data_IF_676386028182
#
_entry.id   IF_676386028182
#
_cell.length_a   1.000
_cell.length_b   1.000
_cell.length_c   1.000
_cell.angle_alpha   90.00
_cell.angle_beta   90.00
_cell.angle_gamma   90.00
#
_symmetry.space_group_name_H-M   'P 1'
#
loop_
_entity.id
_entity.type
_entity.pdbx_description
1 polymer ?
#
# COMPACT_ATOMS: atom_id res chain seq x y z
N UNK A 1 4.84 -5.35 31.94
CA UNK A 1 4.80 -6.58 31.37
C UNK A 1 5.43 -6.86 30.18
N UNK A 2 5.42 -8.22 30.13
CA UNK A 2 6.06 -9.15 29.43
C UNK A 2 5.95 -8.22 27.89
N UNK A 3 6.85 -8.29 27.16
CA UNK A 3 7.27 -8.16 25.92
C UNK A 3 6.99 -8.60 25.22
N UNK A 4 5.71 -8.59 24.13
CA UNK A 4 5.44 -8.86 22.86
C UNK A 4 6.12 -9.15 22.03
N UNK A 5 6.03 -11.04 21.47
CA UNK A 5 6.48 -11.13 20.68
C UNK A 5 6.16 -10.94 19.29
N UNK A 6 7.03 -10.14 18.24
CA UNK A 6 6.57 -10.30 17.04
C UNK A 6 7.31 -11.07 15.71
N UNK A 7 6.69 -11.59 14.89
CA UNK A 7 6.94 -12.15 14.02
C UNK A 7 7.83 -11.28 13.09
N UNK A 8 8.82 -12.64 12.21
CA UNK A 8 9.16 -11.46 11.26
C UNK A 8 8.86 -10.55 10.44
N UNK A 9 7.53 -11.38 9.80
CA UNK A 9 6.66 -10.81 8.30
C UNK A 9 6.14 -8.90 9.54
N UNK A 10 5.65 -9.40 11.14
CA UNK A 10 5.14 -8.20 11.70
C UNK A 10 6.21 -7.30 11.80
N UNK A 11 7.80 -7.65 12.07
CA UNK A 11 8.94 -7.10 12.18
C UNK A 11 8.83 -6.07 11.18
N UNK A 12 9.08 -6.75 9.48
CA UNK A 12 9.57 -6.05 8.26
C UNK A 12 8.15 -5.29 7.97
N UNK A 13 6.58 -5.79 8.25
CA UNK A 13 5.78 -4.65 7.75
C UNK A 13 5.97 -3.60 8.46
N UNK A 14 6.22 -3.34 9.53
CA UNK A 14 6.31 -2.15 10.61
C UNK A 14 7.77 -1.34 10.14
N UNK A 15 8.87 -2.15 9.77
CA UNK A 15 9.79 -1.28 9.01
C UNK A 15 9.93 -0.90 7.81
N UNK A 16 8.93 -1.56 6.94
CA UNK A 16 8.30 -0.69 5.72
C UNK A 16 7.67 0.48 6.16
N UNK A 17 6.70 0.52 6.89
CA UNK A 17 6.00 1.47 7.03
C UNK A 17 6.73 2.66 7.74
N UNK A 18 7.36 2.57 8.82
CA UNK A 18 8.46 3.27 9.16
C UNK A 18 8.85 3.80 8.33
N UNK A 19 9.81 3.44 7.74
CA UNK A 19 10.59 3.92 6.15
C UNK A 19 10.19 4.52 5.33
N UNK A 20 8.70 4.56 5.35
CA UNK A 20 8.02 4.87 3.58
C UNK A 20 7.40 6.64 4.68
N UNK A 21 7.23 6.62 6.49
CA UNK A 21 7.10 7.61 7.10
C UNK A 21 7.67 9.13 6.89
N UNK A 22 9.60 8.13 7.41
CA UNK A 22 10.44 8.31 7.49
C UNK A 22 10.89 9.01 5.70
N UNK A 23 10.46 8.87 4.92
CA UNK A 23 11.24 8.76 3.12
C UNK A 23 10.10 9.88 2.61
N UNK A 24 8.81 10.21 3.33
CA UNK A 24 7.79 11.35 2.70
C UNK A 24 7.99 12.66 3.83
N UNK A 25 8.34 11.98 5.05
CA UNK A 25 8.93 13.62 5.60
C UNK A 25 10.21 14.36 5.38
N UNK A 26 11.26 13.36 4.80
CA UNK A 26 12.26 13.42 3.94
C UNK A 26 12.05 14.44 2.90
N UNK A 27 11.19 13.76 1.84
CA UNK A 27 10.82 14.11 0.84
C UNK A 27 10.22 15.51 0.53
N UNK A 28 9.09 15.68 1.91
CA UNK A 28 8.23 17.45 2.42
C UNK A 28 8.79 17.85 2.54
N UNK A 29 10.42 17.79 3.31
CA UNK A 29 11.30 18.37 4.23
C UNK A 29 11.83 19.21 2.52
N UNK A 30 12.39 18.08 2.16
CA UNK A 30 13.58 18.46 0.51
C UNK A 30 12.69 19.87 0.09
N UNK A 31 11.16 19.56 -0.21
CA UNK A 31 10.50 20.39 -1.24
C UNK A 31 10.55 21.80 -0.19
N UNK A 32 10.33 21.82 0.83
CA UNK A 32 10.47 22.69 1.71
C UNK A 32 11.91 23.81 1.03
N UNK A 33 13.25 22.79 1.01
CA UNK A 33 14.14 23.90 0.73
C UNK A 33 14.10 24.32 -0.99
N UNK A 34 12.86 23.66 -1.59
CA UNK A 34 13.10 24.05 -3.19
C UNK A 34 12.38 25.52 -3.06
N UNK A 35 13.04 26.37 -4.48
CA UNK A 35 12.27 27.88 -4.37
C UNK A 35 11.92 27.48 -5.92
N UNK A 36 10.43 27.74 -5.69
CA UNK A 36 9.93 27.83 -7.26
C UNK A 36 10.45 28.75 -8.35
N UNK A 37 10.12 28.32 -9.72
CA UNK A 37 10.65 29.57 -10.66
C UNK A 37 10.55 30.88 -10.28
N UNK A 38 9.42 31.09 -10.02
CA UNK A 38 8.11 32.45 -10.13
C UNK A 38 8.99 33.51 -9.03
N UNK A 39 9.17 32.21 -7.42
CA UNK A 39 10.22 33.03 -6.43
C UNK A 39 11.69 33.09 -7.02
N UNK A 40 12.47 32.92 -8.00
CA UNK A 40 13.71 32.65 -7.83
C UNK A 40 13.71 33.54 -8.85
N UNK A 41 12.92 34.12 -10.06
CA UNK A 41 12.25 35.59 -10.41
C UNK A 41 12.03 36.44 -9.99
N UNK A 42 11.42 36.62 -8.63
CA UNK A 42 10.97 37.41 -7.99
C UNK A 42 12.32 38.04 -7.27
N UNK A 43 12.68 36.96 -6.47
CA UNK A 43 14.23 37.18 -5.62
C UNK A 43 14.99 38.18 -6.71
N UNK A 44 15.04 37.61 -8.00
CA UNK A 44 16.48 38.29 -8.75
C UNK A 44 15.85 39.17 -9.13
N UNK A 45 14.26 40.13 -8.85
CA UNK A 45 14.09 41.22 -9.64
C UNK A 45 13.84 42.07 -8.26
N UNK A 46 13.69 41.65 -7.08
CA UNK A 46 14.14 42.58 -5.86
C UNK A 46 15.63 42.59 -5.48
N UNK A 47 16.33 42.19 -6.27
CA UNK A 47 17.93 42.09 -6.36
C UNK A 47 18.22 43.42 -7.15
N UNK A 48 17.44 43.57 -8.02
CA UNK A 48 18.13 44.54 -9.40
C UNK A 48 16.61 45.02 -10.00
N UNK A 49 16.20 45.54 -9.89
CA UNK A 49 15.04 46.33 -10.54
C UNK A 49 15.21 47.70 -10.67
N UNK A 50 14.69 48.31 -11.83
CA UNK A 50 14.29 49.99 -12.00
C UNK A 50 12.76 49.65 -11.53
N UNK A 51 12.06 51.04 -10.89
CA UNK A 51 10.73 51.38 -10.29
C UNK A 51 10.31 52.85 -10.88
N UNK A 52 9.18 52.60 -10.98
CA UNK A 52 8.42 53.56 -11.84
C UNK A 52 7.14 53.46 -11.16
N UNK A 53 6.34 54.99 -10.63
CA UNK A 53 5.06 54.65 -10.54
C UNK A 53 3.90 54.55 -11.65
N UNK A 54 2.89 53.66 -11.39
CA UNK A 54 1.83 53.43 -12.12
C UNK A 54 0.92 53.79 -11.48
N UNK A 55 -0.59 54.15 -12.37
CA UNK A 55 -1.94 54.35 -12.23
C UNK A 55 -2.55 52.92 -12.05
N UNK A 56 -3.77 53.39 -11.18
CA UNK A 56 -4.07 51.96 -11.07
C UNK A 56 -5.17 52.75 -12.19
N UNK A 57 -5.29 51.23 -12.80
CA UNK A 57 -6.81 52.06 -13.70
C UNK A 57 -7.96 51.23 -13.14
N UNK A 58 -7.96 49.87 -12.84
CA UNK A 58 -8.41 49.04 -12.54
C UNK A 58 -8.45 47.78 -11.35
N UNK A 59 -9.04 47.97 -10.52
CA UNK A 59 -9.07 46.40 -9.69
C UNK A 59 -10.55 45.83 -9.56
N UNK A 60 -10.36 44.76 -10.38
CA UNK A 60 -11.61 43.38 -11.21
C UNK A 60 -11.57 42.25 -10.01
N UNK A 61 -12.79 42.25 -9.01
CA UNK A 61 -13.34 40.77 -9.17
C UNK A 61 -14.06 40.19 -9.88
N UNK A 62 -13.93 38.52 -10.47
CA UNK A 62 -14.52 37.73 -10.68
C UNK A 62 -14.85 36.51 -10.38
N UNK A 63 -16.02 35.63 -10.32
CA UNK A 63 -16.31 34.53 -10.34
C UNK A 63 -16.40 33.93 -11.55
N UNK A 64 -14.91 32.80 -11.48
CA UNK A 64 -14.84 31.83 -12.59
C UNK A 64 -15.23 30.45 -12.48
N UNK A 65 -16.19 30.52 -13.45
CA UNK A 65 -16.77 28.73 -12.59
C UNK A 65 -15.69 27.57 -13.90
N UNK A 66 -15.63 26.56 -12.94
CA UNK A 66 -14.71 25.93 -13.56
C UNK A 66 -15.24 24.04 -13.31
N UNK A 67 -14.71 22.92 -14.52
CA UNK A 67 -15.33 21.83 -13.75
C UNK A 67 -14.31 20.89 -13.47
N UNK A 68 -14.51 20.18 -12.74
CA UNK A 68 -13.69 19.10 -12.17
C UNK A 68 -13.48 18.31 -12.71
N UNK A 69 -12.57 17.24 -12.77
CA UNK A 69 -12.19 15.63 -13.43
C UNK A 69 -13.43 14.80 -13.31
N UNK A 70 -14.18 15.06 -12.01
CA UNK A 70 -15.45 14.50 -11.91
C UNK A 70 -16.56 15.19 -12.11
N UNK A 71 -16.77 15.89 -12.96
CA UNK A 71 -17.71 16.96 -13.87
C UNK A 71 -18.68 17.73 -12.78
N UNK A 72 -18.09 17.57 -11.59
CA UNK A 72 -19.26 18.65 -10.71
C UNK A 72 -18.00 20.34 -10.88
N UNK A 73 -19.13 20.92 -10.48
CA UNK A 73 -19.26 22.70 -10.54
C UNK A 73 -18.64 23.54 -9.63
N UNK A 74 -17.62 24.08 -9.84
CA UNK A 74 -17.15 24.94 -8.79
C UNK A 74 -16.58 25.99 -9.56
N UNK A 75 -16.67 27.30 -8.26
CA UNK A 75 -16.23 28.44 -8.39
C UNK A 75 -14.87 28.97 -8.41
N UNK A 76 -14.49 29.77 -8.65
CA UNK A 76 -13.10 30.53 -7.69
C UNK A 76 -12.84 32.34 -8.03
N UNK A 77 -12.47 32.23 -7.12
CA UNK A 77 -12.74 33.94 -7.19
C UNK A 77 -11.26 34.19 -7.90
N UNK A 78 -11.57 35.79 -8.86
CA UNK A 78 -10.08 35.54 -9.56
C UNK A 78 -10.18 37.21 -8.83
N UNK A 79 -8.99 37.81 -9.26
CA UNK A 79 -8.81 39.18 -8.94
C UNK A 79 -7.21 39.58 -9.84
N UNK A 80 -7.76 40.85 -10.50
CA UNK A 80 -6.69 41.29 -11.42
C UNK A 80 -6.87 42.57 -10.90
N UNK A 81 -5.60 43.54 -11.47
CA UNK A 81 -5.24 44.79 -11.53
C UNK A 81 -4.86 44.94 -12.74
N UNK A 82 -5.05 46.18 -13.49
CA UNK A 82 -4.69 46.54 -14.32
C UNK A 82 -4.37 48.67 -13.89
N UNK A 83 -2.77 48.21 -14.39
CA UNK A 83 -2.36 49.51 -14.19
C UNK A 83 -1.53 49.74 -15.49
N UNK A 84 -1.22 51.37 -15.21
CA UNK A 84 -0.29 52.01 -16.67
C UNK A 84 0.50 53.22 -15.92
N UNK A 85 1.77 53.43 -16.50
CA UNK A 85 2.74 54.03 -16.72
C UNK A 85 3.48 54.42 -17.62
N UNK A 86 4.00 55.69 -17.58
CA UNK A 86 4.78 56.39 -19.11
C UNK A 86 6.48 56.23 -18.16
N UNK A 87 7.26 55.74 -19.52
CA UNK A 87 9.08 55.78 -19.20
C UNK A 87 9.41 56.19 -20.88
N UNK A 88 10.30 57.55 -20.70
CA UNK A 88 11.07 57.78 -22.05
C UNK A 88 9.64 58.33 -23.00
N UNK A 89 8.28 58.57 -22.55
CA UNK A 89 7.09 58.90 -23.26
C UNK A 89 6.56 57.87 -24.03
N UNK A 90 6.91 56.41 -23.50
CA UNK A 90 5.92 55.69 -24.50
C UNK A 90 5.28 54.99 -22.82
N UNK A 91 3.96 54.90 -23.63
CA UNK A 91 2.90 54.14 -21.71
C UNK A 91 2.91 53.14 -22.51
N UNK A 92 3.14 52.24 -20.83
CA UNK A 92 3.03 50.96 -20.61
C UNK A 92 1.61 50.84 -19.79
N UNK A 93 0.91 49.14 -20.17
CA UNK A 93 -0.42 49.48 -19.95
C UNK A 93 -0.26 47.53 -19.31
N UNK A 94 -0.38 47.28 -18.23
CA UNK A 94 -0.71 45.86 -17.85
C UNK A 94 -1.91 45.14 -17.02
N UNK A 95 -2.26 44.01 -17.16
CA UNK A 95 -3.30 43.80 -16.76
C UNK A 95 -2.73 41.92 -15.67
N UNK A 96 -2.60 42.30 -14.25
CA UNK A 96 -1.89 41.67 -13.91
C UNK A 96 -2.64 40.49 -12.88
N UNK A 97 -2.74 39.47 -12.80
CA UNK A 97 -3.36 38.44 -11.54
C UNK A 97 -2.77 38.66 -10.17
N UNK A 98 -3.51 38.68 -9.22
CA UNK A 98 -3.16 39.18 -7.97
C UNK A 98 -3.51 38.38 -6.81
N UNK A 99 -3.77 38.48 -5.83
CA UNK A 99 -4.33 37.44 -4.41
C UNK A 99 -5.22 38.57 -4.25
N UNK A 100 -6.13 38.06 -3.10
CA UNK A 100 -7.02 38.29 -2.57
C UNK A 100 -6.67 39.50 -1.46
N UNK A 101 -5.41 39.04 -1.05
CA UNK A 101 -5.15 39.63 0.04
C UNK A 101 -4.04 40.88 -0.41
N UNK A 102 -3.63 40.93 -1.77
CA UNK A 102 -2.91 42.00 -2.60
C UNK A 102 -4.23 43.16 -3.03
N UNK A 103 -5.16 42.30 -3.78
CA UNK A 103 -6.83 43.02 -3.68
C UNK A 103 -7.33 44.09 -2.91
N UNK A 104 -7.01 43.48 -1.38
CA UNK A 104 -7.51 44.43 -0.26
C UNK A 104 -6.54 45.61 -0.11
N UNK A 105 -5.25 45.41 0.08
CA UNK A 105 -4.12 46.03 0.15
C UNK A 105 -3.88 47.05 -0.76
N UNK A 106 -4.02 46.75 -1.84
CA UNK A 106 -4.72 47.93 -2.81
C UNK A 106 -6.31 48.82 -3.04
N UNK A 107 -6.86 48.35 -2.74
CA UNK A 107 -8.04 49.17 -2.64
C UNK A 107 -8.01 50.16 -2.00
N UNK A 108 -8.72 51.27 -2.61
CA UNK A 108 -8.23 52.57 -2.61
C UNK A 108 -7.33 53.34 -2.70
N UNK A 109 -5.95 52.90 -3.31
CA UNK A 109 -5.22 53.41 -3.92
C UNK A 109 -5.09 53.60 -4.94
N UNK A 110 -4.70 54.89 -5.57
CA UNK A 110 -4.43 55.38 -7.34
C UNK A 110 -3.62 55.41 -7.95
N UNK A 111 -2.47 54.75 -6.83
CA UNK A 111 -0.77 54.60 -7.50
C UNK A 111 -0.23 53.40 -6.54
N UNK A 112 0.87 52.87 -7.61
CA UNK A 112 1.64 51.94 -6.87
C UNK A 112 2.84 51.69 -8.09
N UNK A 113 4.23 51.24 -6.70
CA UNK A 113 5.05 51.13 -7.31
C UNK A 113 5.14 49.99 -8.13
N UNK A 114 5.77 49.91 -9.57
CA UNK A 114 5.96 48.89 -10.41
C UNK A 114 7.32 48.62 -10.99
N UNK A 115 8.39 47.29 -10.35
CA UNK A 115 9.45 47.41 -10.68
C UNK A 115 9.40 46.19 -12.42
N UNK A 116 10.59 46.53 -13.31
CA UNK A 116 11.04 45.93 -13.90
C UNK A 116 12.67 45.87 -14.17
N UNK A 117 12.99 44.95 -14.75
CA UNK A 117 14.40 45.50 -15.69
C UNK A 117 14.82 46.26 -16.37
N UNK A 118 15.89 47.06 -15.91
CA UNK A 118 16.31 47.85 -16.79
C UNK A 118 16.57 47.54 -18.23
N UNK A 119 15.85 48.09 -19.37
CA UNK A 119 15.50 48.34 -20.75
C UNK A 119 14.65 47.10 -21.06
N UNK A 120 13.83 46.05 -20.25
CA UNK A 120 12.63 45.61 -20.60
C UNK A 120 11.51 45.89 -19.80
N UNK A 121 10.62 47.28 -20.14
CA UNK A 121 9.69 47.90 -19.42
C UNK A 121 8.53 47.45 -19.15
N UNK A 122 7.89 46.03 -20.68
CA UNK A 122 7.13 45.12 -21.07
C UNK A 122 6.79 44.15 -20.10
N UNK A 123 7.89 44.24 -19.15
CA UNK A 123 7.72 42.86 -18.39
C UNK A 123 7.59 43.41 -16.56
N UNK A 124 7.06 44.49 -16.82
CA UNK A 124 6.68 45.00 -15.63
C UNK A 124 5.61 43.73 -14.48
N UNK A 125 6.33 44.08 -13.09
CA UNK A 125 5.57 43.91 -12.43
C UNK A 125 5.32 44.35 -10.84
N UNK A 126 3.78 44.80 -10.47
CA UNK A 126 3.85 45.34 -9.24
C UNK A 126 4.16 45.33 -7.76
N UNK A 127 5.19 46.04 -7.59
CA UNK A 127 5.92 45.91 -6.47
C UNK A 127 6.00 45.23 -5.51
N UNK A 128 4.54 45.18 -4.94
CA UNK A 128 3.78 44.46 -3.63
C UNK A 128 3.90 43.09 -3.71
N UNK A 129 3.74 42.73 -5.39
CA UNK A 129 3.49 41.37 -5.53
C UNK A 129 4.58 40.55 -5.99
N UNK A 130 5.99 41.38 -6.26
CA UNK A 130 7.26 40.84 -6.04
C UNK A 130 7.44 40.35 -4.76
N UNK A 131 7.15 41.30 -4.04
CA UNK A 131 7.79 41.18 -2.57
C UNK A 131 7.19 40.40 -2.29
N UNK A 132 5.65 40.15 -2.10
CA UNK A 132 5.24 39.41 -1.29
C UNK A 132 5.37 37.65 -2.03
N UNK A 133 6.04 37.44 -2.97
CA UNK A 133 6.49 36.26 -3.92
C UNK A 133 7.75 35.96 -3.53
N UNK A 134 8.41 36.93 -3.24
CA UNK A 134 10.15 36.79 -2.91
C UNK A 134 10.35 36.43 -1.63
N UNK A 135 9.14 36.68 -0.74
CA UNK A 135 8.70 36.64 0.65
C UNK A 135 8.18 35.12 1.20
N UNK A 136 7.85 34.36 -0.21
CA UNK A 136 6.66 33.70 -0.14
C UNK A 136 6.82 32.18 0.75
N UNK A 137 6.38 31.68 1.71
CA UNK A 137 6.48 30.97 3.05
C UNK A 137 6.76 29.46 2.03
N UNK A 138 7.81 29.44 2.18
CA UNK A 138 8.45 27.60 1.50
C UNK A 138 7.32 26.32 2.19
N UNK A 139 6.87 26.72 3.02
CA UNK A 139 4.83 25.90 3.53
C UNK A 139 4.29 25.03 2.74
N UNK A 140 4.13 27.00 1.10
CA UNK A 140 2.40 26.58 0.37
C UNK A 140 3.38 25.44 -0.39
N UNK A 141 4.72 24.93 -1.01
CA UNK A 141 5.06 24.16 -1.69
C UNK A 141 4.92 22.62 -1.31
N UNK A 142 4.91 23.20 0.65
CA UNK A 142 4.90 21.47 1.40
C UNK A 142 3.83 21.08 1.05
N UNK A 143 2.43 22.15 1.15
CA UNK A 143 0.95 21.80 1.01
C UNK A 143 0.74 21.13 -0.37
N UNK A 144 1.42 22.20 -1.06
CA UNK A 144 1.13 21.43 -2.42
C UNK A 144 1.73 20.23 -3.27
N UNK A 145 2.98 19.94 -2.51
CA UNK A 145 2.98 18.71 -2.28
C UNK A 145 2.72 17.32 -2.16
N UNK A 146 2.23 17.57 -0.68
CA UNK A 146 1.32 16.46 0.03
C UNK A 146 0.52 16.08 -0.89
N UNK A 147 -0.72 15.91 -1.80
CA UNK A 147 -1.61 15.76 -2.25
C UNK A 147 -0.73 14.23 -3.48
N UNK A 148 0.53 14.85 -3.89
CA UNK A 148 1.02 13.83 -4.96
C UNK A 148 2.07 12.83 -4.36
N UNK A 149 3.02 13.59 -2.98
CA UNK A 149 3.72 12.81 -1.91
C UNK A 149 2.75 11.59 -1.22
N UNK A 150 1.78 11.66 -0.70
CA UNK A 150 1.10 10.89 0.32
C UNK A 150 0.65 9.73 -0.70
N UNK A 151 -0.14 9.87 -1.26
CA UNK A 151 -0.72 8.71 -2.40
C UNK A 151 0.84 7.96 -2.96
N UNK A 152 1.96 8.26 -2.97
CA UNK A 152 3.11 7.62 -4.01
C UNK A 152 3.73 7.17 -2.76
N UNK A 153 3.88 7.19 -1.64
CA UNK A 153 3.80 6.64 -0.50
C UNK A 153 3.08 5.42 -0.19
N UNK A 154 2.25 5.27 -0.49
CA UNK A 154 0.68 4.36 0.31
C UNK A 154 1.07 3.66 -0.87
N UNK A 155 0.90 3.92 -2.03
CA UNK A 155 1.19 2.93 -3.01
C UNK A 155 2.68 1.85 -2.68
N UNK A 156 4.01 2.92 -2.86
CA UNK A 156 4.88 2.26 -2.39
C UNK A 156 4.94 1.28 -1.29
N UNK A 157 4.26 1.85 0.07
CA UNK A 157 4.33 0.90 1.11
C UNK A 157 3.30 -0.08 0.99
N UNK A 158 1.71 -0.41 0.21
CA UNK A 158 1.42 -1.48 -0.11
C UNK A 158 2.28 -2.36 -0.94
N UNK A 159 2.87 -1.70 -1.61
CA UNK A 159 3.58 -2.96 -3.15
C UNK A 159 5.04 -3.56 -1.78
N UNK A 160 5.81 -2.48 -1.21
CA UNK A 160 6.62 -3.57 -0.25
C UNK A 160 6.30 -4.54 0.15
N UNK A 161 5.44 -3.95 0.87
CA UNK A 161 4.16 -5.03 2.10
C UNK A 161 3.98 -6.27 0.95
N UNK A 162 3.42 -6.01 0.31
CA UNK A 162 2.94 -7.68 -0.45
C UNK A 162 4.43 -8.47 -1.19
N UNK A 163 5.23 -7.57 -1.28
CA UNK A 163 6.61 -8.38 -1.68
C UNK A 163 7.83 -9.00 -0.60
N UNK A 164 7.52 -8.42 0.89
CA UNK A 164 8.61 -8.48 1.58
C UNK A 164 7.89 -8.49 3.09
N UNK A 165 6.56 -8.07 3.19
CA UNK A 165 6.01 -8.03 4.55
C UNK A 165 5.56 -9.62 4.97
N UNK A 166 5.60 -10.82 3.88
CA UNK A 166 5.21 -11.99 4.33
C UNK A 166 6.37 -12.58 5.01
N UNK A 167 5.81 -13.90 5.89
CA UNK A 167 6.75 -14.38 6.42
C UNK A 167 8.24 -15.32 6.08
N UNK A 168 8.93 -15.46 6.09
CA UNK A 168 10.13 -15.77 5.33
C UNK A 168 9.94 -17.95 5.80
N UNK A 169 10.18 -18.02 4.30
CA UNK A 169 9.65 -19.83 4.38
C UNK A 169 10.94 -20.05 5.25
N UNK A 170 10.63 -21.03 5.96
CA UNK A 170 11.75 -22.28 6.68
C UNK A 170 12.35 -21.65 8.15
N UNK A 171 10.84 -20.69 8.43
CA UNK A 171 11.39 -20.04 9.80
C UNK A 171 10.22 -20.59 10.99
N UNK A 172 10.45 -21.15 11.88
CA UNK A 172 9.15 -21.34 12.94
C UNK A 172 9.14 -19.68 14.32
N UNK A 173 8.51 -19.22 14.42
CA UNK A 173 8.39 -17.74 15.09
C UNK A 173 7.78 -18.82 16.33
N UNK A 174 8.91 -18.45 17.52
CA UNK A 174 8.65 -18.71 18.58
C UNK A 174 7.58 -17.83 19.31
N UNK A 175 6.60 -18.58 20.15
CA UNK A 175 5.34 -18.14 20.63
C UNK A 175 4.50 -17.78 19.52
N UNK A 176 4.39 -18.81 18.58
CA UNK A 176 3.15 -18.82 17.25
C UNK A 176 2.44 -20.22 17.41
N UNK A 177 3.00 -21.16 17.96
CA UNK A 177 3.11 -22.36 17.74
C UNK A 177 3.60 -23.22 19.20
N UNK A 178 2.44 -24.37 19.39
CA UNK A 178 2.80 -24.93 20.48
C UNK A 178 2.52 -27.20 19.63
N UNK A 179 3.35 -27.60 20.42
CA UNK A 179 3.04 -28.73 20.37
C UNK A 179 1.49 -29.24 19.56
N UNK A 180 0.67 -28.50 19.64
CA UNK A 180 -1.03 -29.23 19.43
C UNK A 180 -1.85 -27.56 18.85
N UNK A 181 -0.90 -26.07 19.06
CA UNK A 181 -1.86 -25.32 18.64
C UNK A 181 -0.79 -24.33 17.71
N UNK A 182 -1.43 -23.84 16.94
CA UNK A 182 -0.80 -22.92 15.86
C UNK A 182 -1.72 -21.74 15.43
N UNK A 183 -0.99 -20.54 15.85
CA UNK A 183 -1.23 -19.33 16.13
C UNK A 183 -0.78 -18.47 14.32
N UNK A 184 -1.91 -18.12 13.70
CA UNK A 184 -1.99 -17.31 12.64
C UNK A 184 -2.49 -16.03 12.91
N UNK A 185 -1.73 -14.76 13.16
CA UNK A 185 -1.70 -13.52 13.41
C UNK A 185 -1.94 -13.14 12.16
N UNK A 186 -1.70 -13.07 10.87
CA UNK A 186 -1.87 -12.28 10.10
C UNK A 186 -3.45 -12.44 8.99
N UNK A 187 -3.91 -13.95 9.38
CA UNK A 187 -4.92 -13.89 8.65
C UNK A 187 -5.98 -14.27 9.88
N UNK A 188 -5.69 -13.81 11.42
CA UNK A 188 -6.73 -13.78 12.33
C UNK A 188 -7.58 -14.94 12.69
N UNK A 189 -6.38 -16.56 12.81
CA UNK A 189 -6.70 -17.73 13.05
C UNK A 189 -6.36 -18.35 13.75
N UNK A 190 -6.34 -19.28 14.82
CA UNK A 190 -6.05 -20.09 15.94
C UNK A 190 -6.51 -21.68 15.49
N UNK A 191 -5.24 -22.37 14.65
CA UNK A 191 -5.72 -24.04 14.49
C UNK A 191 -5.62 -24.56 16.00
N UNK A 192 -5.99 -25.83 16.46
CA UNK A 192 -5.26 -26.75 17.62
C UNK A 192 -5.95 -27.42 17.40
N UNK A 193 -5.57 -28.75 18.05
CA UNK A 193 -5.87 -30.18 18.50
C UNK A 193 -6.18 -30.07 19.75
N UNK A 194 -7.53 -30.16 20.20
CA UNK A 194 -7.90 -30.63 21.23
C UNK A 194 -8.92 -32.09 21.44
N UNK A 195 -7.94 -32.69 21.80
CA UNK A 195 -8.21 -34.34 22.16
C UNK A 195 -8.24 -35.12 20.87
N UNK A 196 -9.56 -35.57 20.54
CA UNK A 196 -10.12 -36.39 19.37
C UNK A 196 -10.56 -35.00 18.22
N UNK A 197 -10.38 -33.69 18.52
CA UNK A 197 -11.19 -32.56 17.75
C UNK A 197 -9.62 -31.34 17.08
N UNK A 198 -10.12 -31.21 15.88
CA UNK A 198 -9.13 -30.47 14.98
C UNK A 198 -10.38 -29.21 15.16
N UNK A 199 -9.93 -28.17 15.87
CA UNK A 199 -10.22 -26.99 16.12
C UNK A 199 -9.86 -25.86 15.26
N UNK A 200 -10.40 -24.91 14.98
CA UNK A 200 -10.34 -23.60 14.16
C UNK A 200 -11.18 -23.00 14.31
N UNK A 201 -10.28 -21.53 14.92
CA UNK A 201 -11.03 -20.42 15.48
C UNK A 201 -10.79 -19.13 14.85
N UNK A 202 -11.55 -18.20 14.51
CA UNK A 202 -11.38 -17.10 13.61
C UNK A 202 -11.83 -16.04 14.69
N UNK A 203 -10.93 -14.80 14.75
CA UNK A 203 -11.25 -13.99 15.70
C UNK A 203 -11.72 -12.72 14.87
N UNK A 204 -11.86 -11.87 16.22
CA UNK A 204 -11.82 -10.58 15.65
C UNK A 204 -10.57 -9.73 14.87
N UNK A 205 -9.88 -9.25 14.27
CA UNK A 205 -8.38 -7.95 14.16
C UNK A 205 -8.52 -7.37 15.01
N UNK A 206 -9.54 -6.69 15.62
CA UNK A 206 -9.63 -5.70 16.76
C UNK A 206 -8.81 -6.14 18.15
N UNK A 207 -9.34 -7.82 18.39
CA UNK A 207 -9.00 -8.70 19.12
C UNK A 207 -7.35 -9.31 18.97
N UNK A 208 -6.93 -9.47 17.69
CA UNK A 208 -6.06 -9.79 17.41
C UNK A 208 -4.69 -9.53 18.43
N UNK A 209 -4.37 -8.23 19.72
CA UNK A 209 -3.30 -7.84 20.06
C UNK A 209 -3.14 -8.78 21.29
N UNK A 210 -4.83 -8.39 21.72
CA UNK A 210 -5.31 -9.45 23.25
C UNK A 210 -4.45 -10.80 22.56
N UNK A 211 -5.40 -11.44 21.71
CA UNK A 211 -4.87 -13.17 21.93
C UNK A 211 -4.15 -13.36 21.51
N UNK A 212 -2.57 -12.59 20.69
CA UNK A 212 -1.98 -12.34 20.44
C UNK A 212 -0.76 -12.90 21.54
N UNK A 213 -1.43 -11.94 22.71
CA UNK A 213 -0.54 -11.76 24.31
C UNK A 213 -0.83 -13.00 25.02
N UNK A 214 -2.35 -13.70 25.16
CA UNK A 214 -2.46 -14.41 25.76
C UNK A 214 -1.95 -15.34 25.03
N UNK A 215 -1.79 -15.82 23.94
CA UNK A 215 -1.38 -17.06 23.64
C UNK A 215 -0.08 -17.17 24.08
N UNK A 216 1.08 -16.11 23.72
CA UNK A 216 2.50 -16.21 24.31
C UNK A 216 2.03 -16.22 25.52
N UNK A 217 1.58 -16.02 26.50
CA UNK A 217 1.69 -16.35 27.95
C UNK A 217 1.16 -17.28 28.10
N UNK A 218 0.94 -18.32 27.44
CA UNK A 218 0.36 -19.76 27.90
C UNK A 218 -0.93 -19.76 28.15
N UNK A 219 -1.33 -18.85 28.28
CA UNK A 219 -2.84 -18.67 28.12
C UNK A 219 -3.69 -20.09 27.26
N UNK A 220 -4.74 -20.67 28.24
CA UNK A 220 -5.74 -22.22 27.19
C UNK A 220 -6.59 -21.72 26.27
N UNK A 221 -6.85 -22.42 25.54
CA UNK A 221 -7.85 -22.02 24.39
C UNK A 221 -9.45 -21.57 24.81
N UNK A 222 -9.57 -22.59 25.99
CA UNK A 222 -10.62 -21.57 26.44
C UNK A 222 -10.71 -19.85 26.73
N UNK A 223 -9.49 -19.78 27.66
CA UNK A 223 -9.43 -18.23 27.27
C UNK A 223 -9.07 -17.68 26.55
N UNK A 224 -8.44 -18.30 25.34
CA UNK A 224 -8.55 -17.12 23.92
C UNK A 224 -10.63 -17.35 23.48
N UNK A 225 -10.92 -17.88 23.57
CA UNK A 225 -12.00 -18.18 22.99
C UNK A 225 -12.97 -17.09 23.42
N UNK A 226 -12.84 -17.09 25.42
CA UNK A 226 -13.56 -15.93 26.18
C UNK A 226 -13.27 -14.58 25.37
N UNK A 227 -12.09 -14.62 25.30
CA UNK A 227 -11.92 -13.22 24.52
C UNK A 227 -12.39 -12.75 23.13
N UNK A 228 -12.69 -13.70 22.00
CA UNK A 228 -12.77 -12.90 21.39
C UNK A 228 -13.85 -13.22 20.38
N UNK A 229 -15.21 -13.19 21.06
CA UNK A 229 -16.23 -13.57 20.27
C UNK A 229 -16.12 -14.20 19.12
N UNK A 230 -15.71 -15.34 19.00
CA UNK A 230 -15.40 -16.48 17.80
C UNK A 230 -16.57 -16.69 17.42
N UNK A 231 -16.34 -17.18 15.98
CA UNK A 231 -16.42 -18.47 14.78
C UNK A 231 -15.61 -19.88 15.20
N UNK A 232 -16.12 -20.17 15.93
CA UNK A 232 -15.15 -21.95 16.09
C UNK A 232 -15.73 -22.41 15.16
N UNK A 233 -14.93 -23.62 14.78
CA UNK A 233 -15.12 -24.75 13.65
C UNK A 233 -14.53 -26.15 14.27
N UNK A 234 -14.96 -27.01 14.91
CA UNK A 234 -15.04 -28.10 15.19
C UNK A 234 -15.35 -29.39 14.40
N UNK A 235 -14.02 -29.92 14.16
CA UNK A 235 -13.90 -31.00 13.18
C UNK A 235 -13.37 -32.14 14.08
N UNK A 236 -14.25 -33.60 14.02
CA UNK A 236 -13.83 -34.78 14.90
C UNK A 236 -13.11 -35.41 13.73
N UNK A 237 -11.61 -35.71 14.98
CA UNK A 237 -10.73 -36.31 13.77
C UNK A 237 -10.93 -37.79 13.19
N UNK A 238 -12.27 -38.42 13.88
CA UNK A 238 -12.67 -39.96 13.12
C UNK A 238 -13.29 -39.79 11.59
N UNK A 239 -13.85 -38.01 11.57
CA UNK A 239 -15.10 -37.75 10.47
C UNK A 239 -14.17 -37.46 9.22
N UNK A 240 -12.81 -36.84 9.52
CA UNK A 240 -11.67 -36.66 8.16
C UNK A 240 -11.85 -37.87 7.28
N UNK A 241 -12.44 -37.60 6.05
CA UNK A 241 -12.02 -38.14 4.67
C UNK A 241 -10.55 -38.15 3.92
N UNK A 242 -10.39 -36.79 4.31
CA UNK A 242 -8.74 -36.42 3.34
C UNK A 242 -8.15 -35.55 3.80
N UNK A 243 -7.30 -35.30 3.75
CA UNK A 243 -6.59 -33.52 3.55
C UNK A 243 -5.34 -33.76 3.06
N UNK A 244 -5.72 -32.48 2.37
CA UNK A 244 -4.35 -31.62 1.30
C UNK A 244 -3.90 -31.06 1.25
N UNK A 245 -2.60 -30.95 1.22
CA UNK A 245 -1.16 -29.79 1.72
C UNK A 245 -0.49 -29.61 0.74
N UNK A 246 -0.02 -28.18 -0.19
CA UNK A 246 1.21 -28.03 -1.44
C UNK A 246 1.87 -27.31 -0.15
N UNK A 247 3.43 -28.01 -0.47
CA UNK A 247 4.41 -27.51 0.47
C UNK A 247 4.46 -25.76 0.21
N UNK A 248 4.41 -25.36 -1.06
CA UNK A 248 4.70 -23.87 -0.76
C UNK A 248 3.82 -23.24 -0.19
N UNK A 249 2.33 -23.30 -0.02
CA UNK A 249 1.36 -23.17 0.24
C UNK A 249 1.03 -23.13 1.58
N UNK A 250 0.81 -21.69 2.67
CA UNK A 250 0.28 -21.92 3.97
C UNK A 250 -0.99 -22.73 4.64
N UNK A 251 -1.29 -23.17 3.46
CA UNK A 251 -2.71 -24.06 4.12
C UNK A 251 -2.91 -25.33 3.97
N UNK A 252 -3.67 -25.63 4.52
CA UNK A 252 -4.09 -27.29 4.55
C UNK A 252 -5.43 -27.32 4.65
N UNK A 253 -6.04 -28.31 2.98
CA UNK A 253 -7.24 -28.30 2.76
C UNK A 253 -7.60 -30.01 3.21
N UNK A 254 -9.09 -29.71 4.71
CA UNK A 254 -9.57 -30.63 5.80
C UNK A 254 -10.68 -30.98 4.95
N UNK A 255 -10.94 -32.34 4.51
CA UNK A 255 -12.29 -33.14 3.82
C UNK A 255 -12.82 -33.67 5.24
N UNK A 256 -14.04 -33.16 5.45
CA UNK A 256 -14.89 -34.32 6.08
C UNK A 256 -15.95 -34.24 6.23
N UNK A 257 -16.67 -35.58 6.94
CA UNK A 257 -18.81 -36.01 6.97
C UNK A 257 -19.02 -34.86 8.43
N UNK A 258 -19.97 -34.05 7.86
CA UNK A 258 -20.71 -33.51 8.81
C UNK A 258 -22.48 -33.76 8.23
N UNK A 259 -22.86 -34.27 9.43
CA UNK A 259 -24.35 -34.34 8.90
C UNK A 259 -24.57 -35.54 7.73
N UNK A 260 -24.17 -36.21 7.82
CA UNK A 260 -23.76 -37.23 5.90
C UNK A 260 -23.56 -36.31 4.91
N UNK A 261 -22.89 -35.07 5.34
CA UNK A 261 -22.14 -34.44 3.81
C UNK A 261 -21.13 -34.30 3.94
N UNK A 262 -20.30 -34.53 2.74
CA UNK A 262 -18.53 -34.41 2.65
C UNK A 262 -18.68 -32.48 2.70
N UNK A 263 -18.04 -31.83 3.65
CA UNK A 263 -17.38 -30.68 3.82
C UNK A 263 -16.34 -30.85 3.63
N UNK A 264 -15.84 -29.60 3.24
CA UNK A 264 -14.29 -29.19 3.06
C UNK A 264 -13.74 -27.43 3.34
N UNK A 265 -12.75 -27.52 4.30
CA UNK A 265 -12.47 -26.29 5.27
C UNK A 265 -10.66 -26.13 4.83
N UNK A 266 -10.69 -24.82 5.11
CA UNK A 266 -9.08 -24.32 4.63
C UNK A 266 -8.48 -23.65 6.53
N UNK A 267 -7.66 -24.53 6.54
CA UNK A 267 -6.73 -24.28 7.53
C UNK A 267 -5.51 -23.20 7.36
N UNK A 268 -5.64 -22.23 7.30
CA UNK A 268 -4.34 -21.08 6.93
C UNK A 268 -3.50 -21.17 8.50
N UNK A 269 -2.44 -21.34 8.31
CA UNK A 269 -0.68 -21.26 9.25
C UNK A 269 -0.35 -20.04 8.79
N UNK A 270 0.34 -19.80 9.79
CA UNK A 270 1.52 -18.42 9.91
C UNK A 270 2.41 -18.42 8.95
N UNK A 271 3.09 -19.49 8.49
CA UNK A 271 3.87 -19.62 6.76
C UNK A 271 3.87 -21.51 6.64
N UNK A 272 4.50 -21.86 5.70
CA UNK A 272 4.80 -23.18 5.36
C UNK A 272 4.83 -24.11 6.17
N UNK A 273 6.57 -23.56 6.58
CA UNK A 273 7.37 -24.31 8.12
C UNK A 273 5.95 -24.90 8.87
N UNK A 274 5.69 -23.81 9.56
CA UNK A 274 4.74 -24.10 10.82
C UNK A 274 3.27 -24.96 10.40
N UNK A 275 2.85 -24.53 9.36
CA UNK A 275 2.30 -25.71 8.37
C UNK A 275 2.89 -27.31 8.64
N UNK A 276 3.74 -27.32 8.06
CA UNK A 276 4.52 -28.73 7.77
C UNK A 276 4.48 -28.97 9.09
N UNK A 277 5.33 -28.64 10.35
CA UNK A 277 4.85 -28.44 11.34
C UNK A 277 3.25 -30.10 12.13
N UNK A 278 2.60 -28.48 11.59
CA UNK A 278 1.50 -29.11 11.95
C UNK A 278 0.49 -30.24 11.48
N UNK A 279 0.97 -30.54 10.38
CA UNK A 279 0.39 -31.58 9.43
C UNK A 279 1.12 -33.15 9.74
N UNK A 280 2.44 -32.72 10.04
CA UNK A 280 3.04 -34.11 11.24
C UNK A 280 2.64 -34.05 12.33
N UNK A 281 1.84 -33.41 12.92
CA UNK A 281 1.06 -33.66 14.36
C UNK A 281 -0.36 -34.06 14.07
N UNK A 282 -1.08 -33.31 13.40
CA UNK A 282 -2.65 -34.40 12.53
C UNK A 282 -2.12 -35.24 11.92
N UNK A 283 -1.37 -35.62 11.11
CA UNK A 283 -1.39 -36.55 10.27
C UNK A 283 -1.03 -37.76 11.65
N UNK A 284 -0.61 -37.75 12.60
CA UNK A 284 -0.49 -38.48 13.70
C UNK A 284 -1.50 -39.16 14.36
N UNK A 285 -2.37 -38.20 14.52
CA UNK A 285 -3.75 -38.05 15.16
C UNK A 285 -4.84 -38.75 14.08
N UNK A 286 -4.64 -38.82 13.03
CA UNK A 286 -5.62 -38.94 11.74
C UNK A 286 -5.92 -40.53 12.16
N UNK A 287 -7.40 -40.61 11.48
CA UNK A 287 -7.70 -42.57 11.16
C UNK A 287 -6.46 -43.31 10.33
N UNK A 288 -6.29 -44.57 10.53
CA UNK A 288 -5.31 -45.50 10.24
C UNK A 288 -6.35 -46.30 8.95
N UNK A 289 -7.20 -45.60 8.60
CA UNK A 289 -7.91 -45.63 7.06
C UNK A 289 -7.29 -45.24 6.17
N UNK A 290 -6.78 -43.47 6.49
CA UNK A 290 -5.61 -42.73 5.66
C UNK A 290 -4.41 -43.53 5.32
N UNK A 291 -4.64 -43.38 3.50
CA UNK A 291 -2.94 -43.12 3.16
C UNK A 291 -2.22 -42.02 2.46
N UNK A 292 -1.11 -42.32 2.89
CA UNK A 292 -0.11 -41.17 2.41
C UNK A 292 0.38 -41.29 0.83
N UNK A 293 -0.68 -40.23 0.59
CA UNK A 293 0.31 -40.64 -1.13
C UNK A 293 1.16 -38.86 -1.12
N UNK A 294 2.14 -39.03 -1.76
CA UNK A 294 2.90 -37.53 -2.41
C UNK A 294 3.33 -37.77 -3.87
N UNK A 295 2.41 -36.41 -4.39
CA UNK A 295 2.89 -36.28 -5.83
C UNK A 295 3.86 -35.38 -6.13
N UNK A 296 4.66 -35.59 -6.47
CA UNK A 296 5.60 -34.06 -7.56
C UNK A 296 5.33 -33.42 -8.50
N UNK A 297 5.16 -32.42 -8.81
CA UNK A 297 5.15 -32.09 -10.26
C UNK A 297 6.29 -31.67 -10.91
N UNK A 298 6.66 -31.51 -12.40
CA UNK A 298 7.72 -31.55 -13.01
C UNK A 298 8.02 -29.72 -12.50
N UNK A 299 9.27 -29.44 -12.50
CA UNK A 299 9.60 -27.89 -12.33
C UNK A 299 8.76 -26.87 -13.35
N UNK A 300 8.79 -27.69 -15.04
CA UNK A 300 8.06 -26.57 -15.66
C UNK A 300 6.25 -26.81 -15.66
N UNK A 301 5.64 -27.48 -14.70
CA UNK A 301 4.40 -27.87 -14.47
C UNK A 301 4.19 -27.08 -13.35
N UNK A 302 5.16 -27.07 -12.60
CA UNK A 302 5.09 -25.95 -11.01
C UNK A 302 5.30 -24.38 -11.64
N UNK A 303 5.71 -24.41 -12.81
CA UNK A 303 6.42 -23.13 -13.37
C UNK A 303 4.92 -22.21 -14.13
N UNK A 304 4.50 -22.92 -15.08
CA UNK A 304 3.68 -22.89 -16.12
C UNK A 304 2.86 -21.56 -15.72
N UNK A 305 2.08 -21.53 -14.62
CA UNK A 305 0.63 -20.53 -14.35
C UNK A 305 1.84 -19.19 -14.01
N UNK A 306 2.95 -18.88 -13.35
CA UNK A 306 3.87 -17.82 -13.36
C UNK A 306 4.02 -17.07 -14.99
N UNK A 307 4.73 -18.39 -15.87
CA UNK A 307 5.23 -17.77 -16.81
C UNK A 307 3.89 -17.15 -17.88
N UNK A 308 3.06 -17.84 -17.59
CA UNK A 308 1.98 -17.17 -18.27
C UNK A 308 1.14 -15.91 -17.59
N UNK A 309 1.55 -15.59 -16.78
CA UNK A 309 1.00 -14.23 -15.82
C UNK A 309 2.26 -13.55 -16.27
N UNK A 310 3.54 -14.06 -16.33
CA UNK A 310 4.40 -13.06 -16.60
C UNK A 310 4.61 -12.37 -18.09
N UNK A 311 4.53 -12.89 -19.29
CA UNK A 311 3.62 -13.34 -20.28
C UNK A 311 2.54 -11.96 -20.63
N UNK A 312 1.33 -12.09 -19.82
CA UNK A 312 0.20 -11.11 -20.00
C UNK A 312 0.87 -9.73 -19.40
N UNK A 313 1.74 -9.67 -18.10
CA UNK A 313 1.97 -8.47 -17.81
C UNK A 313 2.81 -7.88 -18.55
N UNK A 314 4.07 -8.54 -19.22
CA UNK A 314 5.18 -7.64 -20.20
C UNK A 314 4.24 -7.53 -21.34
N UNK A 315 3.16 -8.20 -22.02
CA UNK A 315 2.27 -7.64 -23.26
C UNK A 315 1.43 -6.24 -22.79
N UNK A 316 1.29 -6.83 -21.50
CA UNK A 316 0.59 -5.12 -21.16
C UNK A 316 1.40 -3.88 -20.92
N UNK A 317 2.65 -4.32 -20.32
CA UNK A 317 3.46 -3.33 -20.31
C UNK A 317 3.97 -2.64 -21.59
N UNK A 318 4.08 -3.59 -22.56
CA UNK A 318 4.50 -3.05 -24.32
C UNK A 318 3.67 -1.78 -24.44
N UNK A 319 2.34 -2.04 -24.99
CA UNK A 319 1.08 -1.55 -24.92
C UNK A 319 0.80 -0.21 -24.07
N UNK A 320 1.40 0.03 -22.55
CA UNK A 320 0.92 0.95 -22.13
C UNK A 320 2.36 2.07 -21.39
N UNK A 321 3.11 2.14 -22.92
CA UNK A 321 4.83 2.42 -22.38
C UNK A 321 4.48 3.86 -22.39
N UNK A 322 3.48 4.58 -22.47
CA UNK A 322 3.40 5.81 -22.30
C UNK A 322 3.16 6.59 -21.66
N UNK A 323 2.79 5.72 -20.04
CA UNK A 323 2.31 6.43 -18.63
C UNK A 323 3.22 5.86 -17.82
N UNK A 324 4.05 6.69 -17.41
CA UNK A 324 5.24 6.28 -16.42
C UNK A 324 4.81 5.44 -14.51
N UNK A 325 3.79 6.08 -14.61
CA UNK A 325 3.21 5.39 -13.26
C UNK A 325 2.72 3.73 -13.72
N UNK A 326 1.93 3.76 -14.75
CA UNK A 326 1.66 2.48 -15.23
C UNK A 326 2.83 1.33 -15.66
N UNK A 327 3.68 1.70 -16.19
CA UNK A 327 5.20 1.10 -16.55
C UNK A 327 5.59 0.95 -14.75
N UNK A 328 5.87 1.84 -14.19
CA UNK A 328 6.62 1.07 -12.47
C UNK A 328 5.83 0.13 -11.92
N UNK A 329 4.24 0.51 -11.78
CA UNK A 329 3.63 -0.66 -11.39
C UNK A 329 3.54 -2.11 -12.15
N UNK A 330 3.74 -2.24 -13.08
CA UNK A 330 3.42 -3.21 -14.02
C UNK A 330 5.36 -3.87 -14.18
N UNK A 331 6.28 -3.25 -14.22
CA UNK A 331 7.56 -3.68 -13.78
C UNK A 331 7.39 -4.17 -12.48
N UNK A 332 7.03 -3.51 -11.49
CA UNK A 332 7.11 -4.28 -10.21
C UNK A 332 6.38 -5.94 -10.05
N UNK A 333 4.66 -6.28 -10.75
CA UNK A 333 4.32 -6.89 -11.09
C UNK A 333 5.08 -8.16 -11.32
N UNK A 334 5.62 -7.71 -12.86
CA UNK A 334 7.11 -8.69 -13.58
C UNK A 334 7.80 -8.88 -13.13
N UNK A 335 8.25 -8.01 -11.59
CA UNK A 335 9.56 -8.54 -10.60
C UNK A 335 8.71 -9.75 -9.86
N UNK A 336 7.96 -9.83 -9.18
CA UNK A 336 6.88 -11.02 -8.38
C UNK A 336 6.88 -12.02 -9.37
N UNK A 337 6.52 -11.71 -10.50
CA UNK A 337 6.03 -13.15 -11.09
C UNK A 337 7.15 -13.77 -11.02
N UNK A 338 8.38 -13.30 -11.54
CA UNK A 338 9.71 -13.59 -12.22
C UNK A 338 10.28 -14.39 -10.52
N UNK A 339 10.26 -13.85 -9.83
CA UNK A 339 10.40 -14.09 -7.98
C UNK A 339 9.67 -15.62 -8.27
N UNK A 340 8.36 -15.61 -8.56
CA UNK A 340 7.80 -16.14 -7.88
C UNK A 340 7.78 -18.16 -8.74
N UNK A 341 8.36 -17.50 -10.63
CA UNK A 341 8.66 -18.39 -11.16
C UNK A 341 9.93 -18.82 -10.73
N UNK A 342 11.10 -18.45 -10.72
CA UNK A 342 11.93 -19.06 -10.40
C UNK A 342 12.22 -19.85 -9.01
N UNK A 343 11.31 -19.38 -8.12
CA UNK A 343 10.88 -20.53 -6.89
C UNK A 343 10.39 -21.80 -7.19
N UNK A 344 9.66 -21.83 -8.26
CA UNK A 344 8.83 -23.05 -8.48
C UNK A 344 9.45 -24.00 -9.59
N UNK A 345 10.56 -23.11 -10.37
CA UNK A 345 11.86 -23.94 -11.05
C UNK A 345 12.93 -24.65 -10.14
N UNK A 346 13.35 -23.96 -9.58
CA UNK A 346 14.29 -24.65 -8.20
C UNK A 346 13.71 -25.42 -7.50
N UNK A 347 12.64 -25.40 -6.31
CA UNK A 347 11.63 -26.38 -6.14
C UNK A 347 10.35 -26.66 -6.40
N UNK A 348 10.08 -27.44 -7.47
CA UNK A 348 8.83 -28.00 -8.38
C UNK A 348 7.78 -28.30 -6.92
N UNK A 349 6.75 -28.11 -7.64
CA UNK A 349 5.59 -28.13 -6.27
C UNK A 349 5.17 -29.62 -6.26
N UNK A 350 5.39 -30.06 -4.59
CA UNK A 350 4.95 -31.33 -4.09
C UNK A 350 3.61 -31.48 -3.28
N UNK A 351 2.87 -31.94 -3.31
CA UNK A 351 1.14 -32.06 -2.39
C UNK A 351 1.22 -33.43 -1.66
N UNK A 352 0.97 -33.38 -0.78
CA UNK A 352 0.96 -34.23 0.52
C UNK A 352 -1.02 -34.48 0.15
N UNK A 353 -1.29 -35.70 0.14
CA UNK A 353 -2.62 -36.30 0.49
C UNK A 353 -2.62 -37.57 0.81
N UNK A 354 -3.52 -37.19 2.07
CA UNK A 354 -4.42 -38.52 3.16
C UNK A 354 -5.19 -38.59 2.67
N UNK A 355 -5.49 -39.71 1.86
CA UNK A 355 -7.38 -40.08 1.37
C UNK A 355 -7.07 -41.30 1.68
N UNK A 356 -8.38 -42.10 1.74
CA UNK A 356 -8.80 -43.72 1.46
C UNK A 356 -8.18 -44.00 0.50
N UNK A 357 -7.43 -45.51 0.53
CA UNK A 357 -6.54 -45.87 -1.09
C UNK A 357 -7.41 -45.64 -2.20
N UNK A 358 -8.70 -46.20 -2.06
CA UNK A 358 -9.50 -45.60 -3.79
C UNK A 358 -10.16 -44.34 -3.99
N UNK A 359 -9.53 -43.66 -3.29
CA UNK A 359 -9.63 -42.03 -3.42
C UNK A 359 -8.67 -41.12 -3.98
N UNK A 360 -7.57 -41.76 -3.87
CA UNK A 360 -6.12 -41.04 -3.91
C UNK A 360 -5.86 -41.20 -5.35
N UNK A 361 -6.38 -42.41 -5.97
CA UNK A 361 -6.06 -42.24 -7.56
C UNK A 361 -7.27 -41.45 -8.49
N UNK A 362 -7.93 -40.33 -8.15
CA UNK A 362 -8.59 -39.46 -9.11
C UNK A 362 -7.81 -38.30 -8.57
N UNK A 363 -6.54 -37.60 -9.45
CA UNK A 363 -6.58 -36.40 -9.52
C UNK A 363 -7.82 -35.12 -9.71
N UNK A 364 -8.09 -34.34 -8.45
CA UNK A 364 -9.28 -33.33 -8.42
C UNK A 364 -8.50 -32.21 -9.59
N UNK A 365 -9.44 -33.06 -10.80
CA UNK A 365 -9.20 -31.97 -11.63
C UNK A 365 -10.61 -30.61 -11.48
N UNK A 366 -10.52 -30.10 -10.63
CA UNK A 366 -11.61 -29.18 -10.51
C UNK A 366 -10.72 -27.72 -9.38
N UNK A 367 -10.57 -26.88 -10.54
CA UNK A 367 -9.63 -25.69 -10.29
C UNK A 367 -8.89 -25.01 -10.98
N UNK A 368 -9.94 -24.24 -12.21
CA UNK A 368 -9.23 -23.57 -13.27
C UNK A 368 -9.36 -22.36 -13.02
#
# INVERSE_FOLDING_TARGET
>A
MPKKLRSPGQKRRLWIRTAMILLAVITLSAVYFIKGPEQLKAIALVKQHSETQAAILSLDHSEEEYRTAKGRRRTRDVYTLTYRFALNGTDYQETFPISSSEYRALNGQETLPVWFIEGQPENSEPGLVVENRANESPMENVFDAVPYVAPLFLVLNFILTLLFGREPKGYMPEGFFTDDSWLDIEDDRLVAIDGKELLSIRFDKKNRDDVQSLYQQGGSIDQVLATSKCKQLRIGIDSIVGITSDHFRDTIHVRYMADGKEQSESLEFLNPTVKEHALKRIARALPSTLDMSTTRLTRLQAARPALIFGLIVAAGLYFLSDHFLILAVGVLILLTTVKTLLQRLFNPTVTTTFAIAARAAAPDVSGA
#
